data_IF_116901123899
#
_entry.id   IF_116901123899
#
_cell.length_a   1.000
_cell.length_b   1.000
_cell.length_c   1.000
_cell.angle_alpha   90.00
_cell.angle_beta   90.00
_cell.angle_gamma   90.00
#
_symmetry.space_group_name_H-M   'P 1'
#
loop_
_entity.id
_entity.type
_entity.pdbx_description
1 polymer ?
#
# COMPACT_ATOMS: atom_id res chain seq x y z
N UNK A 1 -25.17 -8.57 -5.42
CA UNK A 1 -25.01 -9.11 -6.45
C UNK A 1 -24.02 -9.36 -7.23
N UNK A 2 -23.06 -10.48 -7.38
CA UNK A 2 -21.75 -10.76 -7.24
C UNK A 2 -22.17 -11.59 -8.72
N UNK A 3 -21.78 -10.74 -9.69
CA UNK A 3 -21.50 -11.54 -11.04
C UNK A 3 -20.36 -11.94 -11.47
N UNK A 4 -20.25 -13.58 -11.28
CA UNK A 4 -19.44 -14.31 -11.61
C UNK A 4 -18.61 -13.90 -12.23
N UNK A 5 -16.90 -13.11 -12.53
CA UNK A 5 -16.46 -13.41 -13.46
C UNK A 5 -15.23 -14.71 -13.81
N UNK A 6 -15.68 -15.54 -13.54
CA UNK A 6 -15.27 -16.98 -13.94
C UNK A 6 -15.32 -17.10 -15.16
N UNK A 7 -14.19 -17.22 -15.75
CA UNK A 7 -14.12 -16.82 -17.42
C UNK A 7 -13.52 -15.97 -18.35
N UNK A 8 -13.09 -14.32 -17.66
CA UNK A 8 -12.36 -13.37 -18.49
C UNK A 8 -11.54 -14.15 -18.50
N UNK A 9 -10.56 -14.30 -19.63
CA UNK A 9 -9.12 -13.79 -20.20
C UNK A 9 -8.56 -12.73 -20.45
N UNK A 10 -8.68 -12.54 -18.83
CA UNK A 10 -7.27 -11.19 -18.72
C UNK A 10 -6.36 -10.90 -19.04
N UNK A 11 -6.01 -12.11 -19.95
CA UNK A 11 -4.37 -12.00 -20.60
C UNK A 11 -4.96 -11.19 -22.37
N UNK A 12 -5.79 -11.78 -22.57
CA UNK A 12 -6.08 -11.51 -24.29
C UNK A 12 -6.43 -9.74 -24.10
N UNK A 13 -7.33 -9.42 -22.65
CA UNK A 13 -7.44 -7.89 -22.36
C UNK A 13 -6.07 -7.19 -22.22
N UNK A 14 -5.19 -7.77 -21.75
CA UNK A 14 -3.80 -6.97 -21.11
C UNK A 14 -2.72 -6.79 -22.46
N UNK A 15 -3.52 -7.21 -23.57
CA UNK A 15 -2.17 -7.19 -24.92
C UNK A 15 -2.86 -5.37 -25.07
N UNK A 16 -3.91 -4.91 -24.98
CA UNK A 16 -4.46 -3.70 -25.29
C UNK A 16 -3.67 -2.72 -24.50
N UNK A 17 -2.91 -1.89 -24.67
CA UNK A 17 -1.81 -0.83 -23.78
C UNK A 17 -2.67 -0.23 -22.63
N UNK A 18 -3.85 0.55 -22.78
CA UNK A 18 -4.96 0.98 -22.14
C UNK A 18 -5.22 0.24 -20.91
N UNK A 19 -5.22 -1.04 -21.40
CA UNK A 19 -5.93 -2.37 -20.53
C UNK A 19 -5.54 -3.16 -19.33
N UNK A 20 -4.09 -2.64 -19.78
CA UNK A 20 -3.06 -3.36 -19.05
C UNK A 20 -2.76 -2.45 -17.75
N UNK A 21 -2.85 -3.41 -16.54
CA UNK A 21 -3.14 -3.18 -15.17
C UNK A 21 -1.56 -2.88 -14.55
N UNK A 22 -1.04 -1.93 -14.02
CA UNK A 22 -0.48 -1.32 -13.46
C UNK A 22 -0.30 -0.50 -11.84
N UNK A 23 1.15 -1.23 -11.07
CA UNK A 23 1.08 -0.59 -9.42
C UNK A 23 1.17 1.16 -9.71
N UNK A 24 0.67 1.92 -9.80
CA UNK A 24 0.42 3.53 -9.70
C UNK A 24 1.29 3.63 -8.69
N UNK A 25 0.89 3.68 -7.76
CA UNK A 25 1.53 3.97 -6.39
C UNK A 25 1.22 3.04 -5.33
N UNK A 26 2.56 2.90 -4.28
CA UNK A 26 3.15 2.45 -2.86
C UNK A 26 2.67 3.43 -1.67
N UNK A 27 1.97 3.60 -1.07
CA UNK A 27 2.02 4.40 0.04
C UNK A 27 2.29 3.66 1.53
N UNK A 28 3.27 4.24 1.95
CA UNK A 28 3.67 3.15 3.21
C UNK A 28 3.45 4.62 5.07
N UNK A 29 2.66 4.29 5.86
CA UNK A 29 2.31 4.79 6.81
C UNK A 29 2.69 4.41 7.83
N UNK A 30 3.34 5.38 9.14
CA UNK A 30 3.23 4.74 10.64
C UNK A 30 2.87 5.89 11.15
N UNK A 31 1.66 4.78 11.75
CA UNK A 31 0.71 5.91 12.88
C UNK A 31 1.62 5.83 14.17
N UNK A 32 1.49 7.26 14.56
CA UNK A 32 1.95 7.40 16.07
C UNK A 32 1.36 7.70 17.08
N UNK A 33 0.38 7.95 17.03
CA UNK A 33 -1.15 8.57 17.53
C UNK A 33 -1.00 10.11 18.44
N UNK A 34 -0.99 9.86 19.55
CA UNK A 34 -0.54 10.70 20.56
C UNK A 34 1.35 10.79 21.35
N UNK A 35 1.67 10.11 21.06
CA UNK A 35 3.14 9.73 21.58
C UNK A 35 4.24 10.60 21.83
N UNK A 36 4.00 12.16 20.67
CA UNK A 36 4.44 12.69 20.82
C UNK A 36 5.59 13.35 19.79
N UNK A 37 6.26 14.53 20.04
CA UNK A 37 7.03 15.29 19.66
C UNK A 37 8.09 14.10 18.62
N UNK A 38 8.99 13.48 19.57
CA UNK A 38 9.96 12.80 19.60
C UNK A 38 9.97 11.56 19.21
N UNK A 39 9.10 10.79 19.12
CA UNK A 39 8.24 9.47 18.34
C UNK A 39 8.01 10.33 16.75
N UNK A 40 7.72 10.74 16.35
CA UNK A 40 7.49 11.55 15.38
C UNK A 40 9.05 11.85 14.45
N UNK A 41 9.65 12.27 14.84
CA UNK A 41 11.10 12.50 14.54
C UNK A 41 11.47 11.25 14.45
N UNK A 42 11.75 10.31 15.12
CA UNK A 42 11.98 8.98 15.02
C UNK A 42 11.55 8.15 13.45
N UNK A 43 10.45 8.30 13.73
CA UNK A 43 9.43 7.33 12.43
C UNK A 43 9.71 8.12 11.00
N UNK A 44 10.09 9.67 11.31
CA UNK A 44 10.16 10.48 10.11
C UNK A 44 12.12 10.01 9.66
N UNK A 45 12.96 9.53 10.31
CA UNK A 45 14.37 9.34 9.68
C UNK A 45 13.87 7.48 9.53
N UNK A 46 13.33 6.42 10.10
CA UNK A 46 13.07 5.43 9.72
C UNK A 46 12.71 5.60 8.66
N UNK A 47 11.70 5.92 8.46
CA UNK A 47 10.71 6.00 7.28
C UNK A 47 11.95 6.68 5.95
N UNK A 48 11.80 7.78 6.35
CA UNK A 48 13.47 8.71 4.99
C UNK A 48 14.35 7.63 5.00
N UNK A 49 14.91 6.72 5.64
CA UNK A 49 15.74 5.57 5.46
C UNK A 49 15.15 4.64 4.47
N UNK A 50 13.98 3.91 4.82
CA UNK A 50 13.37 3.07 4.20
C UNK A 50 13.04 2.83 2.90
N UNK A 51 12.54 4.28 2.90
CA UNK A 51 12.20 4.61 1.28
C UNK A 51 12.54 5.48 0.57
N UNK A 52 14.19 6.29 1.07
CA UNK A 52 14.87 6.66 0.12
C UNK A 52 14.42 8.17 -0.27
N UNK A 53 13.46 8.60 0.52
CA UNK A 53 12.46 9.80 -0.08
C UNK A 53 12.06 10.36 1.82
N UNK A 54 11.69 11.41 1.52
CA UNK A 54 11.21 12.67 2.44
C UNK A 54 9.83 12.15 3.13
N UNK A 55 9.52 11.69 4.13
CA UNK A 55 7.79 11.61 4.28
C UNK A 55 7.04 12.91 4.80
N UNK A 56 5.78 12.59 4.71
CA UNK A 56 5.30 13.47 4.84
C UNK A 56 4.32 13.16 5.97
N UNK A 57 4.71 14.69 7.17
CA UNK A 57 4.00 14.37 8.12
C UNK A 57 2.12 14.73 8.16
N UNK A 58 1.41 13.50 8.53
CA UNK A 58 -0.18 13.36 8.54
C UNK A 58 -0.86 14.17 9.83
N UNK A 59 -1.85 14.72 10.02
CA UNK A 59 -2.08 15.74 10.79
C UNK A 59 -3.85 15.23 10.56
N UNK A 60 -4.33 15.02 11.98
CA UNK A 60 -5.72 15.14 12.38
C UNK A 60 -6.38 15.70 12.21
N UNK A 61 -7.63 14.92 11.31
CA UNK A 61 -8.79 15.72 11.15
C UNK A 61 -9.95 15.98 11.91
N UNK A 62 -9.80 15.38 12.86
CA UNK A 62 -10.65 15.21 13.56
C UNK A 62 -10.60 15.34 15.81
N UNK A 63 -11.15 15.36 16.50
CA UNK A 63 -10.81 15.38 17.67
C UNK A 63 -11.30 13.63 17.97
N UNK A 64 -10.11 13.13 18.86
CA UNK A 64 -10.30 12.11 18.85
C UNK A 64 -10.10 11.48 20.29
N UNK A 65 -11.17 11.76 21.43
CA UNK A 65 -10.62 12.16 22.93
C UNK A 65 -9.86 10.32 23.45
N UNK A 66 -10.28 9.33 23.10
CA UNK A 66 -9.75 7.47 23.35
C UNK A 66 -8.17 7.86 22.99
N UNK A 67 -7.68 8.64 22.19
CA UNK A 67 -6.20 8.69 21.85
C UNK A 67 -5.49 10.32 21.92
N UNK A 68 -6.32 11.32 23.02
CA UNK A 68 -5.85 11.72 23.10
C UNK A 68 -5.37 13.06 21.88
N UNK A 69 -5.92 12.89 20.86
CA UNK A 69 -5.86 13.39 19.30
C UNK A 69 -6.87 14.84 19.03
N UNK A 70 -6.16 16.10 19.46
CA UNK A 70 -6.44 17.76 19.00
C UNK A 70 -6.49 17.01 17.46
N UNK A 71 -7.79 18.32 16.65
CA UNK A 71 -7.67 18.54 15.29
C UNK A 71 -6.49 19.42 14.33
N UNK A 72 -5.70 18.78 13.94
CA UNK A 72 -4.30 20.11 13.58
C UNK A 72 -3.38 18.99 14.27
N UNK A 73 -3.19 18.35 15.29
CA UNK A 73 -2.32 18.15 15.65
C UNK A 73 -1.23 16.32 14.67
N UNK A 74 -0.39 16.28 14.28
CA UNK A 74 0.80 15.49 13.96
C UNK A 74 0.24 14.27 14.33
N UNK A 75 -0.41 13.15 13.76
CA UNK A 75 -0.41 11.95 14.19
C UNK A 75 0.07 10.77 13.51
N UNK A 76 0.91 10.88 12.52
CA UNK A 76 1.87 10.24 11.80
C UNK A 76 2.79 10.62 10.87
N UNK A 77 3.51 9.91 10.02
CA UNK A 77 4.10 10.24 8.92
C UNK A 77 3.83 9.18 7.49
N UNK A 78 3.85 9.36 6.64
CA UNK A 78 3.61 8.48 5.18
C UNK A 78 4.51 8.74 4.26
N UNK A 79 4.71 7.90 3.78
CA UNK A 79 5.99 8.59 2.26
C UNK A 79 4.69 7.35 0.62
N UNK A 80 5.08 8.30 -0.29
CA UNK A 80 4.24 7.86 -1.40
C UNK A 80 5.03 7.49 -2.86
N UNK A 81 5.53 6.23 -2.62
CA UNK A 81 5.91 5.74 -3.80
C UNK A 81 5.62 5.37 -5.01
N UNK A 82 5.99 5.75 -6.30
CA UNK A 82 5.63 5.40 -7.54
C UNK A 82 6.85 5.19 -8.53
N UNK A 83 5.99 4.46 -9.65
CA UNK A 83 7.18 3.52 -10.70
C UNK A 83 7.88 2.61 -10.25
N UNK A 84 8.78 2.81 -10.40
CA UNK A 84 10.13 1.60 -10.19
C UNK A 84 10.36 1.88 -8.83
N UNK A 85 10.18 2.63 -8.24
CA UNK A 85 10.52 2.70 -6.66
C UNK A 85 9.49 1.92 -6.24
N UNK A 86 8.05 1.86 -6.17
CA UNK A 86 7.12 1.41 -5.60
C UNK A 86 6.93 0.17 -5.98
N UNK A 87 7.25 -0.31 -6.96
CA UNK A 87 7.57 -1.82 -7.23
C UNK A 87 8.93 -2.86 -6.79
N UNK A 88 10.42 -1.69 -6.44
CA UNK A 88 11.13 -2.40 -5.94
C UNK A 88 11.08 -2.43 -4.09
N UNK A 89 10.13 -1.66 -3.58
CA UNK A 89 10.17 -1.82 -2.25
C UNK A 89 9.12 -2.79 -1.69
N UNK A 90 7.92 -2.83 -2.72
CA UNK A 90 7.17 -4.25 -2.41
C UNK A 90 7.27 -5.72 -2.38
N UNK A 91 8.42 -5.65 -4.00
CA UNK A 91 9.24 -6.71 -3.65
C UNK A 91 9.93 -6.81 -2.11
N UNK A 92 10.73 -5.58 -2.01
CA UNK A 92 11.93 -6.33 -0.67
C UNK A 92 10.46 -6.27 0.36
N UNK A 93 9.44 -6.02 0.48
CA UNK A 93 8.72 -6.08 2.11
C UNK A 93 7.95 -7.76 1.84
N UNK A 94 7.64 -7.80 0.47
CA UNK A 94 7.13 -9.22 0.14
C UNK A 94 8.12 -10.69 0.66
N UNK A 95 8.99 -10.39 0.71
CA UNK A 95 10.09 -11.00 1.39
C UNK A 95 10.12 -11.07 2.62
N UNK A 96 9.66 -10.45 3.34
CA UNK A 96 9.30 -10.83 5.05
C UNK A 96 8.00 -11.82 5.28
N UNK A 97 7.00 -11.63 3.80
CA UNK A 97 5.94 -12.75 3.99
C UNK A 97 6.18 -13.78 3.04
N UNK A 98 7.37 -14.23 2.52
CA UNK A 98 7.89 -15.45 1.95
C UNK A 98 7.03 -15.41 0.39
N UNK A 99 7.10 -13.71 0.82
CA UNK A 99 5.59 -13.23 -1.25
C UNK A 99 4.11 -14.25 -0.90
N UNK A 100 3.69 -13.83 -0.31
CA UNK A 100 2.23 -14.52 0.14
C UNK A 100 1.47 -13.59 0.69
N UNK A 101 0.09 -13.07 0.16
CA UNK A 101 -0.64 -12.22 0.67
C UNK A 101 -1.93 -12.65 0.77
N UNK A 102 -2.82 -12.19 2.00
CA UNK A 102 -4.38 -12.74 1.70
C UNK A 102 -4.91 -12.15 0.56
N UNK A 103 -5.77 -13.10 0.16
CA UNK A 103 -6.95 -12.93 -0.50
C UNK A 103 -8.00 -11.77 0.02
N UNK A 104 -7.98 -11.33 1.41
CA UNK A 104 -8.58 -10.93 2.13
C UNK A 104 -7.89 -9.31 1.92
N UNK A 105 -6.95 -8.88 1.79
CA UNK A 105 -5.72 -8.26 1.87
C UNK A 105 -6.43 -6.72 0.55
N UNK A 106 -6.93 -7.62 -0.45
CA UNK A 106 -7.25 -6.53 -1.84
C UNK A 106 -8.91 -6.66 -2.04
N UNK A 107 -9.29 -5.20 -2.30
CA UNK A 107 -10.57 -4.37 -2.03
C UNK A 107 -10.90 -4.99 -3.51
N UNK A 108 -12.27 -4.07 -3.58
CA UNK A 108 -12.87 -4.22 -5.25
C UNK A 108 -12.57 -3.83 -6.67
N UNK A 109 -11.53 -2.38 -6.01
CA UNK A 109 -11.60 -1.33 -7.24
C UNK A 109 -9.80 -1.43 -7.09
N UNK A 110 -9.15 -3.15 -6.88
CA UNK A 110 -7.76 -3.27 -7.55
C UNK A 110 -6.88 -2.73 -6.44
N UNK A 111 -7.13 -1.94 -5.03
CA UNK A 111 -6.70 -1.54 -4.26
C UNK A 111 -5.70 -2.92 -3.23
N UNK A 112 -5.11 -2.94 -2.48
CA UNK A 112 -4.31 -3.68 -1.47
C UNK A 112 -4.03 -2.97 -0.27
N UNK A 113 -4.00 -4.11 1.07
CA UNK A 113 -3.07 -2.91 1.91
C UNK A 113 -2.55 -4.07 2.77
N UNK A 114 -1.69 -4.05 3.77
CA UNK A 114 -1.36 -5.38 4.49
C UNK A 114 -0.34 -4.55 5.03
N UNK A 115 -0.11 -4.86 6.42
CA UNK A 115 0.20 -4.33 7.95
C UNK A 115 2.15 -5.10 8.45
N UNK A 116 2.66 -4.45 8.79
CA UNK A 116 3.84 -4.60 9.15
C UNK A 116 4.16 -4.32 11.27
N UNK A 117 4.12 -5.48 11.72
CA UNK A 117 4.51 -5.06 12.86
C UNK A 117 5.79 -4.64 13.34
N UNK A 118 6.76 -5.13 12.56
CA UNK A 118 8.09 -4.65 12.53
C UNK A 118 8.56 -3.83 11.41
N UNK A 119 9.15 -3.04 11.16
CA UNK A 119 10.45 -2.30 10.54
C UNK A 119 11.61 -3.41 9.99
N UNK A 120 11.78 -3.98 11.23
CA UNK A 120 13.68 -4.34 11.20
C UNK A 120 13.29 -5.71 10.36
N UNK A 121 12.00 -6.41 10.42
CA UNK A 121 11.97 -7.41 9.71
C UNK A 121 11.89 -7.59 8.12
N UNK A 122 12.80 -6.25 7.50
CA UNK A 122 12.66 -5.66 6.15
C UNK A 122 13.96 -6.09 5.78
N UNK A 123 14.38 -6.77 4.56
CA UNK A 123 16.02 -6.98 4.49
C UNK A 123 16.31 -5.32 4.07
N UNK A 124 18.15 -5.36 4.47
CA UNK A 124 18.56 -4.49 4.04
C UNK A 124 18.47 -3.39 5.30
N UNK A 125 17.52 -3.67 6.12
CA UNK A 125 17.15 -2.42 7.06
C UNK A 125 18.23 -2.54 7.93
N UNK A 126 18.96 -1.41 8.99
CA UNK A 126 19.51 -1.50 9.95
C UNK A 126 18.65 -1.41 11.32
N UNK A 127 18.84 -1.98 12.20
CA UNK A 127 18.63 -1.42 13.65
C UNK A 127 19.49 -0.75 14.11
N UNK A 128 18.39 0.56 14.61
CA UNK A 128 19.06 1.54 15.52
C UNK A 128 18.58 1.78 16.70
N UNK A 129 19.21 1.25 18.32
CA UNK A 129 18.48 1.17 19.05
C UNK A 129 17.74 2.98 19.96
N UNK A 130 18.49 3.76 19.03
CA UNK A 130 17.90 5.19 19.41
C UNK A 130 16.68 5.18 18.88
N UNK A 131 16.82 5.24 17.46
CA UNK A 131 15.04 5.49 16.86
C UNK A 131 13.93 4.09 16.81
N UNK A 132 14.47 3.19 18.11
CA UNK A 132 13.04 2.36 18.12
C UNK A 132 12.81 1.16 17.20
N UNK A 133 11.70 0.67 17.33
CA UNK A 133 10.51 -0.55 16.86
C UNK A 133 9.37 0.17 15.98
N UNK A 134 9.04 -0.02 14.83
CA UNK A 134 7.91 0.95 14.55
C UNK A 134 6.90 0.07 13.35
N UNK A 135 6.20 -0.22 13.92
CA UNK A 135 4.74 -0.96 12.82
C UNK A 135 4.72 -0.08 11.70
N UNK A 136 4.33 -0.71 10.74
CA UNK A 136 4.45 0.48 9.12
C UNK A 136 2.92 -0.68 8.34
N UNK A 137 1.98 0.32 7.56
CA UNK A 137 0.88 -0.47 6.61
C UNK A 137 1.55 0.18 5.57
N UNK A 138 1.16 -0.80 4.74
CA UNK A 138 1.49 -0.75 3.04
C UNK A 138 0.27 -0.92 1.94
N UNK A 139 -0.19 0.03 1.52
CA UNK A 139 -1.26 0.35 0.54
C UNK A 139 -0.91 0.71 -0.72
N UNK A 140 -0.91 -0.35 -1.49
CA UNK A 140 -0.77 -0.28 -3.12
C UNK A 140 -1.91 -0.22 -3.76
N UNK A 141 -1.82 1.11 -5.11
CA UNK A 141 -2.89 0.74 -5.68
C UNK A 141 -2.64 0.29 -7.45
N UNK A 142 -3.23 -0.55 -7.96
CA UNK A 142 -3.35 -0.58 -8.98
C UNK A 142 -4.48 -0.54 -9.85
N UNK A 143 -3.95 0.14 -11.36
CA UNK A 143 -5.03 0.58 -12.18
C UNK A 143 -4.65 0.36 -13.27
N UNK A 144 -5.57 1.11 -14.27
CA UNK A 144 -5.41 0.65 -15.70
C UNK A 144 -4.62 2.58 -16.34
N UNK A 145 -4.53 2.65 -17.21
CA UNK A 145 -3.75 3.90 -17.81
C UNK A 145 -5.15 4.54 -17.98
N UNK A 146 -4.68 5.91 -18.14
CA UNK A 146 -6.43 6.37 -18.11
C UNK A 146 -7.29 6.93 -17.12
N UNK A 147 -6.66 6.57 -15.91
CA UNK A 147 -7.47 7.37 -14.55
C UNK A 147 -7.13 9.44 -13.97
N UNK A 148 -6.46 9.31 -15.23
CA UNK A 148 -5.97 10.94 -14.81
C UNK A 148 -7.06 11.59 -14.79
N UNK A 149 -8.37 11.64 -15.78
CA UNK A 149 -9.36 12.12 -16.03
C UNK A 149 -10.10 11.97 -14.86
N UNK A 150 -10.18 11.04 -13.78
CA UNK A 150 -10.61 11.24 -12.76
C UNK A 150 -9.84 12.14 -11.40
N UNK A 151 -8.73 12.28 -11.47
CA UNK A 151 -7.83 12.95 -10.65
C UNK A 151 -7.65 14.14 -11.17
N UNK A 152 -7.39 14.55 -11.99
CA UNK A 152 -7.24 15.81 -12.51
C UNK A 152 -8.23 16.92 -12.01
N UNK A 153 -7.61 18.14 -11.72
CA UNK A 153 -8.50 19.85 -11.21
C UNK A 153 -9.48 19.70 -12.30
N UNK A 154 -9.21 19.97 -13.51
CA UNK A 154 -9.79 20.65 -14.68
C UNK A 154 -10.44 19.60 -15.28
N UNK A 155 -11.54 19.93 -15.95
CA UNK A 155 -12.54 18.78 -16.43
C UNK A 155 -12.54 17.11 -15.88
N UNK A 156 -12.93 17.21 -14.92
CA UNK A 156 -12.84 16.35 -13.85
C UNK A 156 -14.31 15.15 -14.41
N UNK A 157 -13.80 13.74 -14.74
CA UNK A 157 -15.08 13.22 -15.48
C UNK A 157 -14.82 12.29 -14.12
N UNK A 158 -16.09 11.54 -14.32
CA UNK A 158 -16.23 9.90 -13.67
C UNK A 158 -15.58 8.67 -14.97
N UNK A 159 -14.77 7.81 -14.48
CA UNK A 159 -14.46 6.70 -15.17
C UNK A 159 -15.89 5.68 -15.26
N UNK A 160 -16.04 4.50 -16.34
CA UNK A 160 -16.64 4.22 -16.81
C UNK A 160 -16.26 2.75 -15.66
N UNK A 161 -17.90 2.34 -15.11
CA UNK A 161 -17.33 0.74 -14.10
C UNK A 161 -16.66 -0.18 -14.62
N UNK A 162 -16.62 -0.62 -15.89
CA UNK A 162 -15.55 -1.64 -16.62
C UNK A 162 -14.09 -0.93 -16.87
N UNK A 163 -13.84 0.10 -16.78
CA UNK A 163 -12.65 0.55 -16.38
C UNK A 163 -11.59 0.10 -15.22
N UNK A 164 -12.32 0.12 -14.38
CA UNK A 164 -11.80 -0.24 -13.18
C UNK A 164 -11.24 -1.74 -13.01
N UNK A 165 -9.87 -1.92 -12.39
CA UNK A 165 -9.82 -3.31 -12.03
C UNK A 165 -10.51 -3.96 -10.83
N UNK A 166 -10.78 -5.11 -11.38
CA UNK A 166 -11.09 -5.72 -10.18
C UNK A 166 -10.75 -6.47 -9.17
N UNK A 167 -11.44 -6.76 -8.17
CA UNK A 167 -10.42 -7.94 -7.01
C UNK A 167 -9.55 -9.17 -8.25
N UNK A 168 -9.89 -9.68 -8.61
CA UNK A 168 -9.35 -10.40 -9.10
C UNK A 168 -8.53 -10.87 -10.43
N UNK A 169 -8.68 -9.37 -10.94
CA UNK A 169 -7.93 -8.93 -11.35
C UNK A 169 -6.58 -8.36 -11.41
N UNK A 170 -6.65 -7.92 -10.16
CA UNK A 170 -5.84 -7.46 -9.48
C UNK A 170 -4.73 -8.83 -8.59
N UNK A 171 -5.46 -9.76 -8.29
CA UNK A 171 -4.45 -10.70 -7.49
C UNK A 171 -4.36 -11.53 -9.11
N UNK A 172 -4.26 -11.50 -10.32
CA UNK A 172 -4.09 -12.49 -11.33
C UNK A 172 -2.75 -11.21 -11.71
N UNK A 173 -2.52 -9.88 -11.49
CA UNK A 173 -1.51 -8.77 -11.78
C UNK A 173 -0.54 -9.28 -10.57
N UNK A 174 -0.84 -9.66 -9.70
CA UNK A 174 0.41 -9.68 -8.94
C UNK A 174 1.00 -10.88 -8.93
N UNK A 175 0.17 -12.00 -9.23
CA UNK A 175 0.67 -13.46 -9.22
C UNK A 175 1.57 -13.14 -10.80
N UNK A 176 0.96 -12.47 -11.77
CA UNK A 176 1.62 -12.78 -13.15
C UNK A 176 3.31 -11.91 -13.16
N UNK A 177 2.97 -10.68 -12.21
CA UNK A 177 4.27 -9.34 -12.14
C UNK A 177 5.46 -9.80 -11.48
N UNK A 178 4.43 -10.16 -9.95
CA UNK A 178 5.82 -10.34 -9.10
C UNK A 178 5.96 -11.23 -8.74
N UNK A 179 5.48 -12.59 -8.95
CA UNK A 179 4.96 -13.98 -8.43
C UNK A 179 5.03 -13.89 -6.67
N UNK A 180 3.53 -13.42 -6.61
CA UNK A 180 3.09 -13.40 -5.44
C UNK A 180 2.37 -14.59 -5.22
N UNK A 181 2.25 -15.64 -4.43
CA UNK A 181 0.89 -16.54 -3.99
C UNK A 181 -0.01 -16.05 -2.94
N UNK A 182 -1.09 -16.08 -3.57
CA UNK A 182 -2.19 -15.62 -2.68
C UNK A 182 -3.03 -17.25 -1.83
N UNK A 183 -3.19 -16.64 -0.61
CA UNK A 183 -3.84 -17.03 0.40
C UNK A 183 -4.84 -16.63 0.78
N UNK A 184 -5.87 -17.78 0.99
CA UNK A 184 -6.79 -17.24 2.12
C UNK A 184 -6.78 -17.65 3.71
N UNK A 185 -5.74 -17.76 3.94
CA UNK A 185 -5.24 -17.91 5.18
C UNK A 185 -4.14 -18.00 5.73
N UNK A 186 -3.20 -17.17 6.35
CA UNK A 186 -1.83 -17.20 6.71
C UNK A 186 -1.97 -18.53 7.78
N UNK A 187 -1.51 -19.25 7.74
CA UNK A 187 -0.95 -19.81 8.56
C UNK A 187 0.43 -19.05 9.64
N UNK A 188 -0.24 -18.62 11.08
CA UNK A 188 0.21 -18.14 12.38
C UNK A 188 1.27 -19.43 12.08
N UNK A 189 2.38 -18.68 11.88
CA UNK A 189 3.96 -19.23 12.59
C UNK A 189 4.16 -18.16 13.86
N UNK A 190 3.85 -19.44 14.61
CA UNK A 190 4.45 -19.05 16.14
C UNK A 190 6.06 -19.17 15.96
N UNK A 191 6.30 -17.59 16.21
CA UNK A 191 7.89 -17.47 17.01
C UNK A 191 8.33 -17.36 18.23
#
# INVERSE_FOLDING_TARGET
MSATLKGIDFEKRWKHPMQAPFLEKLIINIGIGSLGAQELQKATKVLAELAGKEPYSTKATKNIKEWNLRRGQTCGVMVTLRKGQAVKMLKRVLVVYDNRILRAAFDNKGNFSFGLDEHIKIPDTRYDPDLGIFGMNFNGKIIRPGYRIKDRKKDRRKIGEDHYVSREEAIQFMQKKLNIEIVDVLEERFY
#
